data_IF_647067555854
#
_entry.id   IF_647067555854
#
_cell.length_a   1.000
_cell.length_b   1.000
_cell.length_c   1.000
_cell.angle_alpha   90.00
_cell.angle_beta   90.00
_cell.angle_gamma   90.00
#
_symmetry.space_group_name_H-M   'P 1'
#
loop_
_entity.id
_entity.type
_entity.pdbx_description
1 polymer ?
#
# COMPACT_ATOMS: atom_id res chain seq x y z
N UNK A 1 -5.02 26.78 0.32
CA UNK A 1 -5.47 25.87 1.45
C UNK A 1 -4.41 27.02 2.80
N UNK A 2 -4.91 26.65 3.88
CA UNK A 2 -4.08 26.79 5.00
C UNK A 2 -2.85 26.38 5.24
N UNK A 3 -1.71 26.75 5.03
CA UNK A 3 -0.36 26.25 5.06
C UNK A 3 -0.81 26.05 6.70
N UNK A 4 -0.17 24.92 7.45
CA UNK A 4 0.04 24.45 8.47
C UNK A 4 1.59 24.49 8.83
N UNK A 5 2.11 24.69 10.13
CA UNK A 5 3.25 24.95 10.75
C UNK A 5 3.99 23.44 10.83
N UNK A 6 4.93 23.01 11.46
CA UNK A 6 5.56 21.99 11.47
C UNK A 6 4.59 21.95 13.20
N UNK A 7 5.11 22.49 14.03
CA UNK A 7 4.13 22.36 15.88
C UNK A 7 3.10 21.91 15.29
N UNK A 8 2.23 22.30 14.65
CA UNK A 8 0.75 21.84 13.89
C UNK A 8 0.75 20.86 13.71
N UNK A 9 1.41 19.93 12.48
CA UNK A 9 2.17 19.24 12.26
C UNK A 9 2.55 17.75 13.37
N UNK A 10 3.45 18.13 14.17
CA UNK A 10 3.37 17.51 15.14
C UNK A 10 2.73 17.19 16.43
N UNK A 11 1.67 18.53 16.73
CA UNK A 11 0.57 18.54 17.51
C UNK A 11 -0.66 17.27 16.92
N UNK A 12 -0.83 17.02 15.84
CA UNK A 12 -1.72 16.20 15.02
C UNK A 12 -1.10 14.85 15.11
N UNK A 13 0.26 14.81 15.02
CA UNK A 13 1.38 13.22 15.42
C UNK A 13 0.90 12.60 16.86
N UNK A 14 1.04 13.65 18.00
CA UNK A 14 1.28 13.36 19.20
C UNK A 14 -0.70 12.88 19.82
N UNK A 15 -1.59 13.64 19.11
CA UNK A 15 -3.55 13.44 19.40
C UNK A 15 -3.64 12.21 18.37
N UNK A 16 -2.46 11.48 17.61
CA UNK A 16 -3.25 10.30 16.48
C UNK A 16 -2.21 9.04 17.01
N UNK A 17 -0.85 9.08 17.48
CA UNK A 17 -0.13 8.29 17.45
C UNK A 17 -0.79 7.02 18.14
N UNK A 18 -1.47 6.88 19.45
CA UNK A 18 -2.52 6.05 19.74
C UNK A 18 -3.14 4.95 18.53
N UNK A 19 -3.62 5.66 17.79
CA UNK A 19 -4.44 4.87 16.90
C UNK A 19 -3.52 4.62 15.33
N UNK A 20 -2.48 3.85 15.81
CA UNK A 20 -1.57 3.04 14.41
C UNK A 20 -2.39 2.87 13.43
N UNK A 21 -3.38 1.95 13.44
CA UNK A 21 -4.12 0.94 12.32
C UNK A 21 -4.45 1.93 11.44
N UNK A 22 -5.33 2.98 11.74
CA UNK A 22 -5.97 4.02 10.91
C UNK A 22 -5.26 5.36 10.94
N UNK A 23 -3.59 5.24 11.52
CA UNK A 23 -2.88 6.62 11.04
C UNK A 23 -2.97 6.60 9.46
N UNK A 24 -2.49 5.71 8.98
CA UNK A 24 -2.52 5.93 6.92
C UNK A 24 -3.63 6.87 6.88
N UNK A 25 -4.80 6.90 7.55
CA UNK A 25 -5.78 7.25 6.74
C UNK A 25 -6.16 8.86 7.43
N UNK A 26 -5.60 9.42 8.19
CA UNK A 26 -5.63 10.75 8.67
C UNK A 26 -4.99 11.55 7.33
N UNK A 27 -5.81 12.93 7.27
CA UNK A 27 -6.10 13.69 5.98
C UNK A 27 -4.44 14.46 6.69
N UNK A 28 -3.71 14.51 7.77
CA UNK A 28 -2.67 15.05 7.35
C UNK A 28 -1.44 14.47 7.00
N UNK A 29 -1.78 13.17 6.73
CA UNK A 29 -0.36 12.34 6.31
C UNK A 29 -0.49 12.67 4.74
N UNK A 30 -1.81 13.25 3.86
CA UNK A 30 -1.67 12.93 2.67
C UNK A 30 -1.53 14.59 2.23
N UNK A 31 -1.00 15.55 3.76
CA UNK A 31 -1.02 16.88 3.06
C UNK A 31 0.91 16.76 1.81
N UNK A 32 0.60 17.86 1.07
CA UNK A 32 1.52 18.19 -0.29
C UNK A 32 2.08 19.18 -0.27
N UNK A 33 3.52 19.27 -0.70
CA UNK A 33 4.32 20.64 -0.80
C UNK A 33 4.87 20.32 0.57
N UNK A 34 5.03 22.01 0.78
CA UNK A 34 6.01 22.34 2.06
C UNK A 34 4.68 23.21 2.83
N UNK A 35 5.51 23.39 3.98
CA UNK A 35 5.02 23.97 5.34
C UNK A 35 5.03 25.28 5.13
N UNK A 36 4.53 26.54 5.64
CA UNK A 36 4.87 28.16 5.61
C UNK A 36 5.52 28.72 6.03
N UNK A 37 6.21 27.54 7.27
CA UNK A 37 7.57 27.95 7.78
C UNK A 37 8.94 28.60 7.29
N UNK A 38 10.23 29.19 7.57
CA UNK A 38 11.03 29.51 6.90
C UNK A 38 11.90 28.35 6.32
N UNK A 39 11.78 27.31 7.54
CA UNK A 39 12.24 26.59 7.22
C UNK A 39 11.94 25.65 5.76
N UNK A 40 11.01 25.71 4.92
CA UNK A 40 10.70 25.12 3.87
C UNK A 40 10.74 23.83 4.11
N UNK A 41 10.14 22.76 4.96
CA UNK A 41 10.05 21.08 4.54
C UNK A 41 8.74 21.14 4.21
N UNK A 42 9.27 19.43 3.59
CA UNK A 42 7.77 18.74 2.47
C UNK A 42 7.15 18.48 4.31
N UNK A 43 5.72 18.07 3.85
CA UNK A 43 4.75 17.60 5.36
C UNK A 43 5.33 16.17 5.40
N UNK A 44 5.29 15.52 4.20
CA UNK A 44 6.15 14.10 4.35
C UNK A 44 7.07 13.57 4.92
N UNK A 45 8.69 14.74 4.46
CA UNK A 45 9.73 14.78 5.80
C UNK A 45 9.28 14.34 7.14
N UNK A 46 8.52 15.80 7.07
CA UNK A 46 8.38 15.84 9.07
C UNK A 46 7.49 14.84 9.36
N UNK A 47 6.84 14.08 9.06
CA UNK A 47 6.06 13.22 9.71
C UNK A 47 6.85 11.59 8.90
N UNK A 48 7.66 11.21 8.32
CA UNK A 48 8.60 10.53 7.93
C UNK A 48 9.57 10.69 8.84
N UNK A 49 10.46 11.94 9.33
CA UNK A 49 11.41 11.89 10.14
C UNK A 49 10.65 11.54 11.88
N UNK A 50 9.94 12.06 12.27
CA UNK A 50 8.84 11.68 13.33
C UNK A 50 8.08 10.41 13.72
N UNK A 51 8.25 9.76 12.51
CA UNK A 51 7.69 8.01 12.77
C UNK A 51 9.08 7.29 12.81
N UNK A 52 10.15 8.01 12.31
CA UNK A 52 11.15 6.96 12.27
C UNK A 52 11.73 7.46 13.76
N UNK A 53 11.73 8.07 14.59
CA UNK A 53 12.09 8.46 15.51
C UNK A 53 11.03 8.00 16.66
N UNK A 54 9.88 7.22 16.28
CA UNK A 54 8.70 6.52 17.26
C UNK A 54 8.10 5.00 16.26
N UNK A 55 9.41 4.31 15.87
CA UNK A 55 8.97 3.58 14.94
C UNK A 55 8.34 2.23 15.83
N UNK A 56 8.63 2.29 17.17
CA UNK A 56 7.97 1.07 17.82
C UNK A 56 6.37 1.24 18.08
N UNK A 57 6.10 2.37 17.48
CA UNK A 57 4.12 2.69 17.20
C UNK A 57 3.66 1.95 16.32
N UNK A 58 4.59 1.21 15.31
CA UNK A 58 3.84 0.50 14.52
C UNK A 58 3.17 -1.19 15.30
N UNK A 59 4.28 -1.17 16.41
CA UNK A 59 3.81 -2.52 17.19
C UNK A 59 2.76 -2.52 17.92
N UNK A 60 1.41 -1.28 18.05
CA UNK A 60 0.43 -1.45 18.29
C UNK A 60 -0.45 -1.59 17.59
N UNK A 61 -0.29 -2.13 16.32
CA UNK A 61 -1.38 -2.45 15.31
C UNK A 61 -1.13 -4.07 15.76
N UNK A 62 -2.46 -4.30 16.05
CA UNK A 62 -2.96 -5.85 16.15
C UNK A 62 -3.64 -6.40 14.71
N UNK A 63 -2.79 -7.68 14.79
CA UNK A 63 -2.74 -8.65 13.89
C UNK A 63 -4.48 -9.10 14.05
N UNK A 64 -5.47 -9.13 12.75
CA UNK A 64 -6.80 -9.87 12.62
C UNK A 64 -6.86 -11.15 12.14
N UNK A 65 -6.82 -12.00 12.77
CA UNK A 65 -7.14 -13.60 12.30
C UNK A 65 -8.16 -13.53 11.79
N UNK A 66 -8.62 -14.11 10.37
CA UNK A 66 -10.14 -14.55 9.84
C UNK A 66 -10.59 -15.86 10.49
N UNK A 67 -11.35 -16.07 10.45
CA UNK A 67 -12.10 -17.27 10.55
C UNK A 67 -12.33 -17.96 9.38
N UNK A 68 -12.92 -17.15 8.03
CA UNK A 68 -13.18 -17.51 6.95
C UNK A 68 -11.74 -17.39 6.26
N UNK A 69 -11.34 -18.07 4.94
CA UNK A 69 -10.57 -18.44 3.94
C UNK A 69 -10.15 -16.46 3.50
N UNK A 70 -9.18 -16.07 3.80
CA UNK A 70 -8.30 -14.72 2.70
C UNK A 70 -9.08 -14.91 1.40
N UNK A 71 -8.56 -16.29 0.44
CA UNK A 71 -8.87 -16.26 -1.02
C UNK A 71 -10.46 -16.14 -1.00
N UNK A 72 -10.82 -15.60 -1.85
CA UNK A 72 -12.61 -15.54 -2.09
C UNK A 72 -12.68 -16.15 -3.64
N UNK A 73 -13.49 -16.77 -3.61
CA UNK A 73 -13.72 -17.98 -4.83
C UNK A 73 -14.77 -17.17 -5.71
N UNK A 74 -15.25 -16.49 -5.55
CA UNK A 74 -15.72 -15.13 -6.79
C UNK A 74 -14.92 -14.32 -7.18
N UNK A 75 -14.01 -14.36 -6.63
CA UNK A 75 -12.53 -13.11 -7.55
C UNK A 75 -12.35 -14.10 -9.15
N UNK A 76 -13.03 -13.72 -9.78
CA UNK A 76 -13.31 -14.40 -11.20
C UNK A 76 -12.00 -13.55 -12.69
N UNK A 77 -12.16 -11.92 -11.79
CA UNK A 77 -11.51 -10.95 -12.64
C UNK A 77 -12.42 -10.49 -13.55
N UNK A 78 -13.83 -10.83 -13.66
CA UNK A 78 -14.75 -10.87 -14.45
C UNK A 78 -15.30 -8.88 -14.11
N UNK A 79 -14.90 -8.14 -14.80
CA UNK A 79 -15.66 -6.84 -14.80
C UNK A 79 -16.86 -6.41 -15.01
N UNK A 80 -17.82 -6.48 -14.49
CA UNK A 80 -19.18 -6.11 -14.79
C UNK A 80 -19.81 -4.65 -14.73
N UNK A 81 -18.95 -3.72 -14.61
CA UNK A 81 -19.58 -2.26 -14.83
C UNK A 81 -18.14 -1.67 -14.83
N UNK A 82 -17.32 -1.38 -16.06
CA UNK A 82 -15.92 -0.64 -16.64
C UNK A 82 -16.91 1.17 -16.40
N UNK A 83 -17.79 1.22 -16.46
CA UNK A 83 -18.14 3.23 -15.70
C UNK A 83 -18.35 3.23 -14.38
N UNK A 84 -18.12 2.23 -13.75
CA UNK A 84 -18.14 2.83 -11.93
C UNK A 84 -17.00 3.81 -11.73
N UNK A 85 -17.48 4.57 -10.94
CA UNK A 85 -16.08 5.44 -10.66
C UNK A 85 -15.51 4.57 -9.59
N UNK A 86 -14.92 3.56 -9.78
CA UNK A 86 -14.09 2.46 -8.92
C UNK A 86 -12.67 2.09 -9.54
N UNK A 87 -12.49 3.50 -10.24
CA UNK A 87 -11.07 2.84 -11.28
C UNK A 87 -9.78 2.07 -10.38
N UNK A 88 -9.21 1.78 -9.47
CA UNK A 88 -8.43 1.23 -8.96
C UNK A 88 -8.92 -0.36 -8.69
N UNK A 89 -10.29 -0.47 -8.92
CA UNK A 89 -10.56 -2.00 -8.27
C UNK A 89 -10.50 -2.15 -10.06
N UNK A 90 -11.27 -1.34 -11.12
CA UNK A 90 -10.96 -1.83 -12.35
C UNK A 90 -9.32 -1.99 -12.64
N UNK A 91 -8.41 -1.82 -12.42
CA UNK A 91 -7.26 -1.69 -12.82
C UNK A 91 -6.57 -2.79 -12.12
N UNK A 92 -7.05 -3.29 -10.72
CA UNK A 92 -6.97 -4.38 -10.02
C UNK A 92 -7.13 -5.78 -10.66
N UNK A 93 -8.74 -6.00 -11.35
CA UNK A 93 -9.66 -6.80 -12.21
C UNK A 93 -8.45 -7.19 -13.31
N UNK A 94 -8.36 -5.96 -14.04
CA UNK A 94 -8.01 -6.33 -15.25
C UNK A 94 -6.68 -6.61 -14.94
N UNK A 95 -6.09 -6.55 -14.37
CA UNK A 95 -4.16 -7.04 -14.10
C UNK A 95 -4.60 -8.51 -13.47
N UNK A 96 -5.39 -8.60 -12.37
CA UNK A 96 -5.95 -10.16 -12.16
C UNK A 96 -6.24 -10.98 -13.46
N UNK A 97 -6.82 -10.30 -14.23
CA UNK A 97 -7.16 -10.91 -15.52
C UNK A 97 -6.51 -11.40 -16.32
N UNK A 98 -5.37 -10.23 -16.64
CA UNK A 98 -4.18 -10.49 -17.51
C UNK A 98 -3.32 -11.86 -16.66
N UNK A 99 -2.81 -11.85 -15.49
CA UNK A 99 -2.07 -12.91 -15.04
C UNK A 99 -2.11 -14.11 -14.78
N UNK A 100 -3.93 -14.17 -14.30
CA UNK A 100 -4.51 -15.43 -14.11
C UNK A 100 -5.08 -16.01 -14.90
N UNK A 101 -5.98 -15.38 -15.70
CA UNK A 101 -6.93 -16.15 -17.20
C UNK A 101 -6.07 -15.94 -18.31
N UNK A 102 -5.11 -14.69 -18.65
CA UNK A 102 -4.47 -15.06 -19.73
C UNK A 102 -2.91 -15.39 -19.74
N UNK A 103 -2.45 -15.76 -18.83
CA UNK A 103 -1.27 -16.24 -18.18
C UNK A 103 -0.15 -15.44 -17.78
N UNK A 104 -0.20 -14.24 -17.96
CA UNK A 104 1.15 -13.17 -17.97
C UNK A 104 1.82 -13.59 -16.73
N UNK A 105 2.75 -13.57 -16.56
CA UNK A 105 3.70 -13.31 -15.26
C UNK A 105 4.62 -12.21 -15.28
N UNK A 106 4.58 -11.50 -14.70
CA UNK A 106 5.14 -10.34 -14.26
C UNK A 106 6.90 -10.26 -13.62
N UNK A 107 7.77 -10.21 -14.46
CA UNK A 107 9.10 -10.27 -14.16
C UNK A 107 9.40 -10.29 -12.46
N UNK A 108 8.82 -9.26 -12.02
CA UNK A 108 9.32 -8.70 -10.45
C UNK A 108 8.00 -9.34 -9.42
N UNK A 109 6.75 -9.19 -9.86
CA UNK A 109 5.80 -9.84 -8.84
C UNK A 109 5.52 -11.20 -8.75
N UNK A 110 5.50 -11.50 -9.92
CA UNK A 110 4.86 -12.98 -10.14
C UNK A 110 3.71 -13.15 -10.48
N UNK A 111 3.03 -13.77 -10.14
CA UNK A 111 1.44 -14.16 -10.74
C UNK A 111 0.62 -13.47 -9.42
N UNK A 112 -0.11 -12.29 -10.33
CA UNK A 112 -1.24 -11.81 -9.26
C UNK A 112 -2.19 -12.67 -8.70
N UNK A 113 -2.39 -13.49 -7.70
CA UNK A 113 -3.09 -14.51 -7.30
C UNK A 113 -4.40 -14.25 -6.62
N UNK A 114 -5.12 -12.69 -6.12
CA UNK A 114 -6.11 -12.33 -5.70
C UNK A 114 -6.17 -10.72 -5.83
N UNK A 115 -6.75 -10.74 -5.70
CA UNK A 115 -8.06 -9.12 -5.66
C UNK A 115 -8.37 -8.56 -4.31
N UNK A 116 -8.58 -7.15 -3.80
CA UNK A 116 -9.29 -6.93 -2.83
C UNK A 116 -9.56 -8.14 -1.83
N UNK A 117 -8.47 -8.38 -1.04
CA UNK A 117 -8.53 -9.61 -0.11
C UNK A 117 -8.81 -9.43 1.10
N UNK A 118 -9.94 -9.78 2.03
CA UNK A 118 -11.08 -8.84 2.86
C UNK A 118 -9.69 -9.49 4.11
N UNK A 119 -9.36 -8.43 4.96
CA UNK A 119 -8.45 -8.38 6.39
C UNK A 119 -9.16 -8.50 7.44
N UNK A 120 -10.58 -8.20 7.56
CA UNK A 120 -11.68 -7.83 8.31
C UNK A 120 -12.16 -9.53 9.32
N UNK A 121 -12.25 -10.04 10.01
CA UNK A 121 -12.76 -11.15 9.92
C UNK A 121 -14.65 -10.81 10.61
N UNK A 122 -14.79 -9.83 10.72
CA UNK A 122 -16.36 -9.94 11.56
C UNK A 122 -16.26 -8.04 10.32
N UNK A 123 -17.98 -7.83 10.44
CA UNK A 123 -17.87 -6.33 10.47
C UNK A 123 -17.77 -5.43 11.01
N UNK A 124 -17.79 -5.31 12.15
CA UNK A 124 -17.05 -4.02 13.14
C UNK A 124 -15.85 -4.26 13.08
N UNK A 125 -14.82 -5.00 12.31
CA UNK A 125 -13.20 -5.17 12.63
C UNK A 125 -13.68 -3.45 11.46
N UNK A 126 -12.01 -2.92 11.62
CA UNK A 126 -11.58 -1.81 11.38
C UNK A 126 -9.95 -1.92 10.49
N UNK A 127 -10.19 -2.59 9.52
CA UNK A 127 -9.40 -3.18 8.49
C UNK A 127 -9.82 -2.50 7.02
N UNK A 128 -9.07 -2.61 6.41
CA UNK A 128 -9.54 -2.32 4.74
C UNK A 128 -9.46 -3.64 4.00
N UNK A 129 -9.27 -3.44 2.29
CA UNK A 129 -9.23 -4.83 1.59
C UNK A 129 -7.57 -4.54 1.26
N UNK A 130 -7.26 -5.71 1.12
CA UNK A 130 -5.68 -6.04 0.09
C UNK A 130 -6.19 -5.59 -0.99
N UNK A 131 -5.97 -4.63 -1.98
CA UNK A 131 -6.13 -4.38 -3.32
C UNK A 131 -5.58 -5.74 -4.35
N UNK A 132 -3.95 -5.83 -4.42
CA UNK A 132 -3.82 -7.23 -4.72
C UNK A 132 -2.57 -7.72 -4.09
N UNK A 133 -2.87 -9.32 -4.29
CA UNK A 133 -1.51 -9.88 -4.09
C UNK A 133 -0.96 -11.14 -4.92
N UNK A 134 0.12 -10.51 -4.99
CA UNK A 134 1.25 -11.21 -6.32
C UNK A 134 1.55 -11.98 -5.29
N UNK A 135 2.60 -13.37 -5.85
CA UNK A 135 3.20 -14.22 -5.58
C UNK A 135 4.45 -14.55 -6.79
N UNK A 136 5.66 -14.12 -6.22
CA UNK A 136 6.54 -14.97 -6.97
C UNK A 136 7.57 -15.70 -6.82
N UNK A 137 6.93 -17.11 -7.79
CA UNK A 137 7.47 -18.21 -6.94
C UNK A 137 9.21 -18.73 -7.16
N UNK A 138 9.85 -18.11 -7.91
CA UNK A 138 10.93 -17.90 -8.34
C UNK A 138 12.02 -17.30 -6.57
N UNK A 139 11.02 -16.13 -6.26
CA UNK A 139 12.00 -15.90 -5.87
C UNK A 139 11.16 -15.84 -3.69
N UNK A 140 10.36 -16.94 -3.70
CA UNK A 140 9.81 -16.61 -2.74
C UNK A 140 8.92 -15.95 -2.14
N UNK A 141 8.64 -14.89 -2.79
CA UNK A 141 7.95 -13.87 -1.90
C UNK A 141 6.49 -13.42 -2.51
N UNK A 142 5.46 -13.27 -1.43
CA UNK A 142 4.41 -12.90 -1.65
C UNK A 142 4.16 -11.36 -1.13
N UNK A 143 3.92 -10.41 -1.82
CA UNK A 143 3.54 -8.72 -2.43
C UNK A 143 1.95 -8.48 -1.59
N UNK A 144 2.24 -7.53 -0.87
CA UNK A 144 0.74 -6.81 -0.81
C UNK A 144 0.91 -5.62 -1.26
N UNK A 145 0.29 -5.58 -2.58
CA UNK A 145 -0.08 -4.50 -3.32
C UNK A 145 -0.86 -3.56 -2.91
N UNK A 146 -0.93 -2.06 -2.35
CA UNK A 146 -1.39 -1.11 -2.43
C UNK A 146 -1.66 -0.39 -3.71
N UNK A 147 -2.62 -0.38 -4.74
CA UNK A 147 -3.24 -0.09 -5.48
C UNK A 147 -3.16 1.64 -5.99
N UNK A 148 -2.51 2.09 -6.67
CA UNK A 148 -3.00 3.70 -6.63
C UNK A 148 -3.39 4.00 -8.12
N UNK A 149 -4.91 4.75 -8.82
CA UNK A 149 -4.86 4.97 -9.65
C UNK A 149 -4.14 5.68 -10.83
N UNK A 150 -3.85 6.32 -11.90
CA UNK A 150 -2.64 6.95 -12.69
C UNK A 150 -2.73 8.31 -12.07
N UNK A 151 -3.72 9.03 -12.13
CA UNK A 151 -3.92 10.64 -11.19
C UNK A 151 -4.33 10.86 -10.37
N UNK A 152 -4.27 9.55 -9.30
CA UNK A 152 -4.07 9.44 -7.65
C UNK A 152 -3.32 10.48 -7.25
N UNK A 153 -4.05 11.40 -6.90
CA UNK A 153 -3.85 12.67 -5.50
C UNK A 153 -2.93 12.22 -4.37
N UNK A 154 -2.68 10.86 -3.80
CA UNK A 154 -2.33 10.62 -2.56
C UNK A 154 -0.94 11.03 -2.47
N UNK A 155 -0.44 11.27 -1.40
CA UNK A 155 1.34 10.86 -1.43
C UNK A 155 1.47 9.70 -0.99
N UNK A 156 3.17 9.64 -1.80
CA UNK A 156 3.94 8.25 -1.55
C UNK A 156 3.97 7.60 0.13
N UNK A 157 3.86 8.38 0.95
CA UNK A 157 4.07 8.46 2.50
C UNK A 157 2.57 8.12 2.92
N UNK A 158 1.47 8.13 2.30
CA UNK A 158 0.27 7.45 2.72
C UNK A 158 -0.01 6.21 2.25
N UNK A 159 0.65 6.16 1.03
CA UNK A 159 0.57 4.74 0.08
C UNK A 159 1.57 3.98 0.82
N UNK A 160 2.79 4.17 1.60
CA UNK A 160 3.72 3.30 2.33
C UNK A 160 3.03 2.74 3.38
N UNK A 161 2.67 3.96 4.30
CA UNK A 161 2.05 3.42 5.92
C UNK A 161 0.50 2.59 5.24
N UNK A 162 -0.28 2.99 4.44
CA UNK A 162 -1.30 1.78 4.45
C UNK A 162 -1.03 0.41 4.09
N UNK A 163 0.17 0.22 2.92
CA UNK A 163 0.96 -1.16 2.35
C UNK A 163 1.36 -1.77 3.50
N UNK A 164 2.23 -0.77 4.66
CA UNK A 164 2.99 -1.51 6.10
C UNK A 164 1.51 -2.04 7.01
N UNK A 165 0.51 -1.28 7.14
CA UNK A 165 -0.53 -1.49 7.84
C UNK A 165 -1.41 -2.75 7.87
N UNK A 166 -1.16 -2.86 6.47
CA UNK A 166 -1.88 -4.09 6.07
C UNK A 166 -1.22 -5.14 6.26
N UNK A 167 0.65 -4.95 6.03
CA UNK A 167 0.93 -6.62 6.67
C UNK A 167 1.33 -6.57 7.80
N UNK A 168 1.26 -5.66 8.86
CA UNK A 168 0.86 -5.72 10.13
C UNK A 168 -0.14 -6.25 10.97
N UNK A 169 -1.69 -5.80 10.21
CA UNK A 169 -2.92 -6.57 10.63
C UNK A 169 -3.25 -8.02 9.82
N UNK A 170 -2.76 -8.27 8.89
CA UNK A 170 -2.69 -9.62 8.75
C UNK A 170 -2.55 -10.79 9.04
N UNK A 171 -2.50 -12.09 9.71
CA UNK A 171 -2.74 -13.04 9.88
C UNK A 171 -1.58 -13.83 8.51
N UNK A 172 -0.34 -13.88 8.59
CA UNK A 172 0.91 -14.32 7.57
C UNK A 172 0.45 -15.50 7.42
N UNK A 173 0.45 -16.45 8.77
CA UNK A 173 0.71 -18.11 8.50
C UNK A 173 -0.62 -18.31 7.86
N UNK A 174 -2.16 -17.78 7.89
CA UNK A 174 -3.02 -18.07 7.69
C UNK A 174 -3.22 -17.64 6.63
N UNK A 175 -2.68 -16.55 6.02
CA UNK A 175 -2.61 -16.25 4.80
C UNK A 175 -2.33 -17.07 3.89
N UNK A 176 -0.89 -17.39 3.85
CA UNK A 176 0.19 -18.48 3.36
C UNK A 176 -0.55 -19.90 3.12
N UNK A 177 -1.23 -20.68 4.25
CA UNK A 177 -2.36 -21.46 4.31
C UNK A 177 -3.57 -21.40 2.82
N UNK A 178 -4.30 -20.33 3.28
CA UNK A 178 -5.20 -19.99 2.64
C UNK A 178 -5.17 -19.89 1.10
N UNK A 179 -3.50 -20.02 0.87
CA UNK A 179 -3.31 -19.35 -0.53
C UNK A 179 -2.84 -20.74 -1.06
N UNK A 180 -2.51 -22.02 0.10
CA UNK A 180 -1.70 -23.28 -0.61
C UNK A 180 -0.13 -22.65 -1.02
N UNK A 181 0.82 -21.34 -0.06
CA UNK A 181 2.24 -20.92 -0.42
C UNK A 181 2.84 -21.60 0.89
N UNK A 182 4.58 -21.55 0.53
CA UNK A 182 4.91 -22.02 1.17
C UNK A 182 5.22 -21.08 2.99
N UNK A 183 5.24 -21.84 3.81
CA UNK A 183 5.69 -21.58 5.18
C UNK A 183 6.69 -20.64 5.24
N UNK A 184 8.04 -21.14 4.65
CA UNK A 184 9.25 -20.18 4.21
C UNK A 184 8.96 -19.15 3.53
N UNK A 185 7.96 -18.54 2.91
CA UNK A 185 7.40 -17.28 2.14
C UNK A 185 7.53 -15.69 2.44
N UNK A 186 8.11 -14.92 2.16
CA UNK A 186 8.53 -14.25 2.37
C UNK A 186 7.48 -13.09 2.08
N UNK A 187 6.82 -12.45 3.14
CA UNK A 187 5.73 -11.45 2.45
C UNK A 187 5.96 -9.79 2.89
N UNK A 188 5.74 -9.25 2.15
CA UNK A 188 6.35 -7.79 1.63
C UNK A 188 5.28 -6.87 1.53
N UNK A 189 5.45 -5.65 2.12
CA UNK A 189 4.01 -4.75 1.54
C UNK A 189 4.75 -3.64 0.56
N UNK A 190 3.90 -3.35 -0.62
CA UNK A 190 4.56 -2.62 -1.75
C UNK A 190 3.46 -1.59 -2.05
N UNK A 191 3.72 -0.28 -1.96
CA UNK A 191 3.08 0.76 -2.64
C UNK A 191 2.99 0.79 -3.76
N UNK A 192 2.36 0.63 -4.80
CA UNK A 192 1.96 0.07 -5.95
C UNK A 192 1.29 0.69 -6.92
N UNK A 193 2.20 1.68 -7.23
CA UNK A 193 1.88 3.32 -8.04
C UNK A 193 2.34 3.47 -9.31
N UNK A 194 1.23 4.35 -10.03
CA UNK A 194 1.60 4.59 -11.80
C UNK A 194 3.44 5.20 -12.18
N UNK A 195 4.16 4.67 -12.95
CA UNK A 195 5.20 5.69 -13.32
C UNK A 195 4.96 6.76 -13.18
N UNK A 196 5.90 7.55 -13.69
CA UNK A 196 5.25 8.95 -14.26
C UNK A 196 3.94 9.64 -13.04
N UNK A 197 3.56 9.11 -12.24
CA UNK A 197 2.02 9.78 -11.42
C UNK A 197 3.18 10.48 -10.35
N UNK A 198 2.50 11.02 -9.56
CA UNK A 198 2.47 11.69 -8.45
C UNK A 198 3.80 11.24 -7.51
N UNK A 199 3.04 10.02 -7.04
CA UNK A 199 4.00 9.38 -5.92
C UNK A 199 5.47 8.65 -6.34
N UNK A 200 5.84 8.37 -7.73
CA UNK A 200 6.98 8.55 -8.59
C UNK A 200 7.78 9.56 -8.65
N UNK A 201 6.94 10.62 -8.68
CA UNK A 201 7.72 12.31 -9.29
C UNK A 201 8.20 12.59 -7.28
N UNK A 202 6.75 12.26 -6.56
CA UNK A 202 7.72 12.41 -5.00
C UNK A 202 9.08 11.66 -4.66
N UNK A 203 9.27 10.51 -5.21
CA UNK A 203 10.30 10.13 -4.94
C UNK A 203 11.73 10.55 -5.42
N UNK A 204 11.45 11.04 -6.96
CA UNK A 204 12.48 11.57 -7.49
C UNK A 204 13.24 12.58 -6.56
N UNK A 205 12.33 13.60 -5.50
CA UNK A 205 12.59 14.53 -5.29
C UNK A 205 13.67 14.41 -4.15
N UNK A 206 14.75 15.38 -3.03
CA UNK A 206 15.07 14.36 -1.85
C UNK A 206 14.20 14.78 -1.35
N UNK A 207 13.79 13.55 -0.92
CA UNK A 207 13.05 13.22 0.08
C UNK A 207 13.82 11.77 1.10
N UNK A 208 15.13 12.59 1.87
CA UNK A 208 15.55 11.93 2.74
C UNK A 208 14.80 10.75 4.02
N UNK A 209 14.29 11.60 4.75
CA UNK A 209 13.52 10.83 5.45
C UNK A 209 12.38 9.56 5.45
N UNK A 210 11.37 10.42 4.20
CA UNK A 210 10.89 9.46 3.61
C UNK A 210 11.65 7.91 2.68
N UNK A 211 12.40 8.21 2.10
CA UNK A 211 13.26 7.13 1.71
C UNK A 211 13.65 6.18 2.60
N UNK A 212 14.88 6.70 3.96
CA UNK A 212 14.61 6.07 4.88
C UNK A 212 13.70 5.34 5.53
N UNK A 213 12.54 6.26 6.05
CA UNK A 213 11.71 4.95 6.28
C UNK A 213 11.09 3.95 5.77
N UNK A 214 11.11 4.17 4.40
CA UNK A 214 10.59 3.14 3.48
C UNK A 214 11.57 1.87 3.50
N UNK A 215 12.82 2.62 3.93
CA UNK A 215 13.70 1.04 3.75
C UNK A 215 14.51 0.39 5.06
N UNK A 216 13.24 1.18 6.37
CA UNK A 216 13.61 1.21 7.63
C UNK A 216 12.16 -0.21 7.80
N UNK A 217 11.25 0.10 7.29
CA UNK A 217 10.00 -0.95 7.73
C UNK A 217 10.47 -1.59 6.07
N UNK A 218 11.39 -2.07 5.85
CA UNK A 218 11.53 -3.26 4.33
C UNK A 218 10.66 -2.91 3.81
N UNK A 219 9.98 -1.71 3.07
CA UNK A 219 8.59 -1.71 1.90
C UNK A 219 9.62 -1.80 0.73
N UNK A 220 8.92 -2.55 -0.58
CA UNK A 220 9.22 -2.50 -1.78
C UNK A 220 8.24 -1.57 -2.69
N UNK A 221 8.82 -0.48 -2.66
CA UNK A 221 7.91 0.68 -3.79
C UNK A 221 8.05 -0.36 -4.92
N UNK A 222 6.88 0.12 -5.87
CA UNK A 222 6.63 -0.84 -6.96
C UNK A 222 5.92 0.11 -7.81
N UNK A 223 6.53 0.28 -9.44
CA UNK A 223 6.09 0.90 -10.27
C UNK A 223 5.35 0.31 -11.17
N UNK A 224 3.82 0.88 -11.94
CA UNK A 224 3.43 0.30 -13.20
C UNK A 224 3.06 1.13 -14.13
N UNK A 225 3.57 0.62 -15.49
CA UNK A 225 3.23 1.53 -16.31
C UNK A 225 2.41 0.88 -17.46
N UNK A 226 1.22 1.43 -18.00
CA UNK A 226 0.07 0.85 -18.91
C UNK A 226 0.76 1.84 -20.03
N UNK A 227 1.14 0.23 -21.22
CA UNK A 227 1.49 1.27 -23.28
C UNK A 227 0.83 0.32 -23.16
N UNK A 228 -0.09 1.03 -24.06
CA UNK A 228 -0.37 0.50 -25.42
C UNK A 228 -1.66 -0.53 -24.89
N UNK A 229 -2.50 -0.48 -24.12
CA UNK A 229 -3.22 -1.38 -22.97
C UNK A 229 -2.77 -2.20 -22.18
N UNK A 230 -1.30 -2.64 -22.50
CA UNK A 230 -0.26 -3.40 -21.66
C UNK A 230 0.10 -2.71 -20.18
N UNK A 231 0.19 -3.60 -19.12
CA UNK A 231 0.35 -3.29 -18.26
C UNK A 231 1.90 -3.57 -18.00
N UNK A 232 3.09 -3.32 -17.29
CA UNK A 232 4.35 -3.81 -17.23
C UNK A 232 4.50 -3.04 -15.60
N UNK A 233 5.61 -3.66 -15.05
CA UNK A 233 6.38 -3.32 -13.89
C UNK A 233 7.52 -3.14 -13.73
N UNK A 234 7.89 -1.83 -12.96
CA UNK A 234 9.31 -1.01 -13.16
C UNK A 234 9.61 -1.11 -11.99
N UNK A 235 10.53 -1.44 -11.01
CA UNK A 235 11.41 -1.28 -9.98
C UNK A 235 11.97 0.31 -9.83
#
# INVERSE_FOLDING_TARGET
MSTYSKDEIIKKLEVTKSEMWKFYSQDFVNYRGKISDKERYYYTEIIAKWLLDNIELFNDIKMISRENSYKVDSHDGKIKNEKSGREEEIIAMKLFDFSQNQGKVFDIIGKIIDYQTPLKDIQTDKAGKIDLLAYNKNEKTLRILELKKPDSKETMLRCVLEAYTYLKVVDKAKLLKDFGLPEDTKIKACPFVFYDGEQYKEMQEDRKYLKELIEKLGIEVIYLEEKDGEYNIIK
#
